data_IF_131517141282
#
_entry.id   IF_131517141282
#
_cell.length_a   1.000
_cell.length_b   1.000
_cell.length_c   1.000
_cell.angle_alpha   90.00
_cell.angle_beta   90.00
_cell.angle_gamma   90.00
#
_symmetry.space_group_name_H-M   'P 1'
#
loop_
_entity.id
_entity.type
_entity.pdbx_description
1 polymer ?
#
# COMPACT_ATOMS: atom_id res chain seq x y z
N UNK A 1 -1.03 -7.19 9.99
CA UNK A 1 -1.96 -6.75 9.99
C UNK A 1 -2.38 -6.78 8.31
N UNK A 2 -3.62 -6.67 7.97
CA UNK A 2 -4.27 -7.10 6.18
C UNK A 2 -4.02 -5.30 5.55
N UNK A 3 -3.25 -5.55 4.28
CA UNK A 3 -2.88 -4.91 3.83
C UNK A 3 -3.24 -5.22 2.44
N UNK A 4 -3.35 -4.43 1.23
CA UNK A 4 -3.12 -4.07 -0.43
C UNK A 4 -1.96 -4.02 -0.71
N UNK A 5 -1.19 -5.28 -1.67
CA UNK A 5 -0.49 -5.22 -2.19
C UNK A 5 -0.44 -4.80 -3.42
N UNK A 6 0.69 -3.74 -3.76
CA UNK A 6 0.70 -3.00 -5.20
C UNK A 6 2.29 -3.91 -5.96
N UNK A 7 1.86 -3.20 -7.55
CA UNK A 7 3.20 -3.29 -7.99
C UNK A 7 3.89 -2.04 -8.05
N UNK A 8 4.84 -1.79 -8.34
CA UNK A 8 5.60 -0.11 -8.96
C UNK A 8 4.88 0.24 -9.53
N UNK A 9 4.10 -0.10 -11.14
CA UNK A 9 3.24 0.53 -11.85
C UNK A 9 1.87 1.10 -10.92
N UNK A 10 1.23 0.25 -10.49
CA UNK A 10 -0.06 0.62 -9.22
C UNK A 10 0.17 1.68 -8.53
N UNK A 11 1.25 1.03 -8.05
CA UNK A 11 1.97 2.22 -6.83
C UNK A 11 2.48 3.62 -7.24
N UNK A 12 2.77 3.58 -8.24
CA UNK A 12 3.05 4.91 -8.93
C UNK A 12 1.58 5.48 -9.78
N UNK A 13 0.53 4.91 -10.23
CA UNK A 13 -0.22 5.54 -10.50
C UNK A 13 -1.47 6.09 -9.12
N UNK A 14 -1.16 5.27 -8.33
CA UNK A 14 -2.06 6.01 -6.91
C UNK A 14 -1.34 6.83 -6.69
N UNK A 15 -0.16 7.70 -6.69
CA UNK A 15 0.77 8.15 -5.99
C UNK A 15 0.53 9.31 -6.51
N UNK A 16 -0.48 9.51 -8.01
CA UNK A 16 0.18 10.78 -8.72
C UNK A 16 -1.49 11.50 -8.29
N UNK A 17 -1.24 12.92 -9.30
CA UNK A 17 -2.56 13.77 -9.17
C UNK A 17 -3.95 13.16 -9.77
N UNK A 18 -4.49 12.12 -8.56
CA UNK A 18 -5.95 11.63 -8.75
C UNK A 18 -6.83 12.45 -7.77
N UNK A 19 -6.73 13.98 -8.57
CA UNK A 19 -7.54 14.92 -8.31
C UNK A 19 -7.26 15.14 -6.74
N UNK A 20 -7.76 16.43 -5.88
CA UNK A 20 -7.59 17.10 -5.14
C UNK A 20 -8.27 16.24 -4.07
N UNK A 21 -7.55 15.39 -3.24
CA UNK A 21 -7.78 14.76 -1.80
C UNK A 21 -7.84 13.15 -2.14
N UNK A 22 -7.49 12.35 -3.16
CA UNK A 22 -7.86 10.65 -3.64
C UNK A 22 -6.15 9.96 -3.60
N UNK A 23 -4.85 11.27 -3.81
CA UNK A 23 -3.70 10.83 -3.32
C UNK A 23 -3.54 9.94 -2.24
N UNK A 24 -3.29 8.44 -2.64
CA UNK A 24 -2.75 7.36 -1.60
C UNK A 24 -1.49 7.64 -1.57
N UNK A 25 -1.22 7.48 -0.53
CA UNK A 25 0.50 6.57 -0.24
C UNK A 25 0.98 5.13 0.22
N UNK A 26 0.99 4.48 -0.86
CA UNK A 26 1.26 3.58 -0.52
C UNK A 26 3.09 3.28 -0.56
N UNK A 27 2.92 2.62 0.92
CA UNK A 27 4.31 2.09 1.60
C UNK A 27 5.26 1.56 0.92
N UNK A 28 6.65 1.39 0.64
CA UNK A 28 7.38 0.82 0.09
C UNK A 28 7.68 -0.70 1.31
N UNK A 29 7.97 -1.73 1.07
CA UNK A 29 8.14 -3.18 2.11
C UNK A 29 9.42 -3.42 2.09
N UNK A 30 10.43 -3.11 3.07
CA UNK A 30 11.67 -2.75 3.11
C UNK A 30 12.30 -4.17 2.67
N UNK A 31 12.37 -5.60 3.69
CA UNK A 31 12.14 -6.62 4.07
C UNK A 31 10.81 -7.89 4.06
N UNK A 32 11.29 -9.18 4.06
CA UNK A 32 10.14 -10.24 4.22
C UNK A 32 10.28 -11.09 3.18
N UNK A 33 8.80 -11.72 3.20
CA UNK A 33 8.56 -12.28 2.20
C UNK A 33 7.62 -11.56 0.88
N UNK A 34 7.52 -9.94 1.12
CA UNK A 34 6.75 -9.37 0.08
C UNK A 34 7.53 -8.08 -0.32
N UNK A 35 9.24 -7.95 0.37
CA UNK A 35 10.13 -7.15 0.16
C UNK A 35 10.33 -6.67 -1.85
N UNK A 36 10.42 -5.78 -1.85
CA UNK A 36 10.22 -4.79 -2.86
C UNK A 36 8.70 -4.67 -3.74
N UNK A 37 7.97 -4.96 -2.70
CA UNK A 37 6.56 -4.62 -3.34
C UNK A 37 5.66 -3.15 -2.62
N UNK A 38 4.61 -2.94 -2.71
CA UNK A 38 4.07 -1.59 -2.26
C UNK A 38 2.79 -2.11 -1.16
N UNK A 39 2.64 -1.32 -0.35
CA UNK A 39 1.33 -1.99 0.27
C UNK A 39 0.34 -0.55 0.91
N UNK A 40 -1.19 -0.55 0.89
CA UNK A 40 -1.91 0.56 1.40
C UNK A 40 -2.87 -0.65 2.47
N UNK A 41 -3.13 0.54 3.36
CA UNK A 41 -3.79 -0.24 4.25
C UNK A 41 -5.36 -0.70 3.71
N UNK A 42 -6.12 -1.41 4.13
CA UNK A 42 -7.23 -2.02 3.55
C UNK A 42 -8.55 -1.04 3.75
N UNK A 43 -8.45 -0.22 5.26
CA UNK A 43 -9.12 1.14 5.04
C UNK A 43 -9.50 1.72 4.20
N UNK A 44 -8.51 2.12 3.37
CA UNK A 44 -8.50 3.31 1.59
C UNK A 44 -9.93 2.44 1.05
N UNK A 45 -10.52 1.00 1.23
CA UNK A 45 -11.27 0.71 0.29
C UNK A 45 -12.99 1.11 1.06
N UNK A 46 -12.56 2.02 2.41
CA UNK A 46 -14.04 2.10 3.21
C UNK A 46 -14.12 3.46 3.38
N UNK A 47 -12.78 4.12 2.66
CA UNK A 47 -12.73 6.00 2.84
C UNK A 47 -13.32 6.71 1.36
N UNK A 48 -14.86 7.08 1.60
CA UNK A 48 -15.15 7.81 0.58
C UNK A 48 -14.18 8.68 -0.31
N UNK A 49 -13.12 9.36 0.45
CA UNK A 49 -12.38 10.19 -0.61
C UNK A 49 -11.47 9.28 -1.54
N UNK A 50 -11.46 8.05 -1.42
CA UNK A 50 -10.45 6.91 -2.41
C UNK A 50 -11.19 6.30 -3.29
N UNK A 51 -12.90 6.37 -2.93
CA UNK A 51 -14.21 5.60 -4.47
C UNK A 51 -13.46 5.46 -5.39
N UNK A 52 -12.62 6.09 -6.14
CA UNK A 52 -12.61 6.21 -7.62
C UNK A 52 -11.46 5.34 -7.81
N UNK A 53 -10.37 5.09 -6.53
CA UNK A 53 -9.63 4.06 -6.54
C UNK A 53 -10.13 2.22 -6.32
N UNK A 54 -11.34 2.52 -5.63
CA UNK A 54 -11.58 0.98 -5.09
C UNK A 54 -11.89 -0.07 -5.63
N UNK A 55 -12.63 -0.03 -7.24
CA UNK A 55 -12.39 -0.45 -8.63
C UNK A 55 -11.38 -1.32 -8.67
N UNK A 56 -10.41 -0.25 -8.50
CA UNK A 56 -9.12 -1.15 -9.08
C UNK A 56 -8.30 -2.08 -7.94
N UNK A 57 -8.75 -1.58 -6.28
CA UNK A 57 -8.11 -1.97 -5.24
C UNK A 57 -8.86 -3.01 -4.80
N UNK A 58 -9.80 -3.63 -4.98
CA UNK A 58 -10.63 -4.81 -4.50
C UNK A 58 -10.45 -5.78 -5.58
N UNK A 59 -9.56 -5.95 -6.85
CA UNK A 59 -9.15 -6.85 -7.55
C UNK A 59 -7.80 -7.26 -6.82
N UNK A 60 -6.90 -6.36 -6.04
CA UNK A 60 -5.33 -6.60 -6.01
C UNK A 60 -5.60 -7.74 -4.43
N UNK A 61 -4.16 -8.18 -4.68
CA UNK A 61 -4.61 -8.93 -3.75
C UNK A 61 -4.24 -8.63 -2.22
N UNK A 62 -4.74 -8.82 -1.23
CA UNK A 62 -4.99 -8.67 0.15
C UNK A 62 -3.95 -9.40 0.66
N UNK A 63 -2.83 -9.14 1.59
CA UNK A 63 -1.74 -10.31 2.56
C UNK A 63 -1.77 -9.82 3.82
N UNK A 64 -1.52 -10.43 4.40
CA UNK A 64 -0.87 -10.07 6.36
C UNK A 64 0.36 -9.34 5.70
N UNK A 65 0.46 -8.43 6.43
CA UNK A 65 1.54 -7.80 6.34
C UNK A 65 2.61 -8.00 8.18
N UNK A 66 3.48 -8.26 8.79
CA UNK A 66 4.03 -8.15 9.40
C UNK A 66 4.68 -6.69 9.81
N UNK A 67 4.61 -5.67 10.12
CA UNK A 67 5.62 -4.66 10.23
C UNK A 67 6.37 -4.45 10.98
N UNK A 68 7.10 -5.12 11.58
CA UNK A 68 8.59 -5.11 12.20
C UNK A 68 8.92 -6.24 11.41
N UNK A 69 9.09 -7.05 10.44
CA UNK A 69 9.47 -7.76 9.85
C UNK A 69 9.43 -6.64 8.42
N UNK A 70 8.45 -6.27 7.68
CA UNK A 70 8.31 -5.59 6.94
C UNK A 70 9.17 -3.92 6.90
N UNK A 71 9.27 -3.45 7.88
CA UNK A 71 11.00 -2.67 7.89
C UNK A 71 10.66 -2.94 9.43
N UNK A 72 12.21 -3.42 9.65
CA UNK A 72 12.83 -4.09 10.69
C UNK A 72 13.38 -2.52 11.06
N UNK A 73 13.74 -2.48 12.12
CA UNK A 73 14.09 -0.95 12.83
C UNK A 73 15.93 -0.79 13.25
N UNK A 74 16.62 -0.69 12.30
CA UNK A 74 17.76 -0.79 11.81
C UNK A 74 18.26 -0.15 13.72
N UNK A 75 18.63 -0.88 14.22
CA UNK A 75 19.27 -0.74 15.36
C UNK A 75 20.52 -0.21 15.12
N UNK A 76 20.69 1.06 15.90
CA UNK A 76 22.17 2.17 15.57
C UNK A 76 23.08 1.22 16.25
N UNK A 77 24.05 0.86 15.45
CA UNK A 77 24.92 -0.16 16.38
C UNK A 77 26.34 0.59 16.68
#
# INVERSE_FOLDING_TARGET
MLMILLDDEQAASLRGPTGRGAALDPRRVDAGPHAGGWILPTEVLDDPAHEPCHATLTVLLIVEIDQTEAWPVVGEA
#
